data_IF_027842296157
#
_entry.id   IF_027842296157
#
_cell.length_a   1.000
_cell.length_b   1.000
_cell.length_c   1.000
_cell.angle_alpha   90.00
_cell.angle_beta   90.00
_cell.angle_gamma   90.00
#
_symmetry.space_group_name_H-M   'P 1'
#
loop_
_entity.id
_entity.type
_entity.pdbx_description
1 polymer ?
#
# COMPACT_ATOMS: atom_id res chain seq x y z
N UNK A 1 -30.36 -11.39 -22.22
CA UNK A 1 -29.96 -11.36 -23.52
C UNK A 1 -30.62 -12.61 -24.44
N UNK A 2 -31.19 -12.45 -25.64
CA UNK A 2 -31.22 -13.98 -26.10
C UNK A 2 -30.05 -13.81 -27.00
N UNK A 3 -29.61 -14.64 -27.52
CA UNK A 3 -28.36 -14.85 -28.50
C UNK A 3 -29.12 -15.38 -29.64
N UNK A 4 -28.52 -13.84 -30.85
CA UNK A 4 -28.69 -13.64 -32.26
C UNK A 4 -28.14 -13.40 -32.96
N UNK A 5 -26.75 -14.10 -32.65
CA UNK A 5 -25.73 -14.47 -33.78
C UNK A 5 -25.80 -15.80 -34.82
N UNK A 6 -27.27 -16.20 -34.77
CA UNK A 6 -27.51 -17.34 -35.93
C UNK A 6 -28.78 -16.11 -36.69
N UNK A 7 -29.27 -15.68 -36.84
CA UNK A 7 -29.85 -14.47 -37.43
C UNK A 7 -29.25 -13.79 -38.44
N UNK A 8 -27.68 -12.91 -37.66
CA UNK A 8 -26.71 -12.16 -38.33
C UNK A 8 -26.04 -13.69 -39.77
N UNK A 9 -26.35 -14.86 -39.67
CA UNK A 9 -25.05 -15.43 -40.12
C UNK A 9 -26.26 -15.85 -41.56
N UNK A 10 -27.53 -16.07 -41.13
CA UNK A 10 -28.42 -15.98 -42.16
C UNK A 10 -28.61 -14.70 -43.03
N UNK A 11 -28.70 -13.87 -42.37
CA UNK A 11 -28.62 -12.26 -43.20
C UNK A 11 -27.94 -12.17 -44.52
N UNK A 12 -25.99 -13.06 -44.58
CA UNK A 12 -24.92 -12.91 -44.76
C UNK A 12 -25.01 -13.20 -45.77
N UNK A 13 -25.54 -14.42 -46.44
CA UNK A 13 -25.64 -15.07 -47.80
C UNK A 13 -26.80 -14.43 -48.94
N UNK A 14 -27.09 -13.04 -48.51
CA UNK A 14 -27.56 -12.36 -49.46
C UNK A 14 -27.30 -10.82 -49.82
N UNK A 15 -26.07 -10.58 -49.64
CA UNK A 15 -25.57 -9.11 -50.02
C UNK A 15 -23.84 -9.75 -50.32
N UNK A 16 -23.79 -8.86 -51.66
CA UNK A 16 -22.40 -9.27 -52.90
C UNK A 16 -21.76 -8.44 -51.75
N UNK A 17 -20.21 -9.11 -52.02
CA UNK A 17 -19.11 -9.01 -50.75
C UNK A 17 -18.12 -7.86 -51.58
N UNK A 18 -18.14 -6.43 -51.06
CA UNK A 18 -16.92 -5.56 -50.72
C UNK A 18 -16.05 -6.17 -49.53
N UNK A 19 -15.70 -6.88 -49.92
CA UNK A 19 -13.91 -7.26 -49.29
C UNK A 19 -13.29 -6.29 -48.40
N UNK A 20 -14.02 -5.84 -47.71
CA UNK A 20 -13.14 -4.44 -46.80
C UNK A 20 -12.53 -5.69 -46.20
N UNK A 21 -10.68 -5.74 -46.97
CA UNK A 21 -10.02 -6.59 -46.01
C UNK A 21 -9.26 -5.62 -44.82
N UNK A 22 -9.83 -5.57 -43.46
CA UNK A 22 -9.09 -5.52 -42.12
C UNK A 22 -8.08 -6.42 -42.01
N UNK A 23 -6.58 -5.94 -42.46
CA UNK A 23 -5.47 -6.52 -42.25
C UNK A 23 -5.53 -6.24 -40.84
N UNK A 24 -5.60 -7.03 -40.33
CA UNK A 24 -5.40 -7.28 -39.01
C UNK A 24 -3.89 -7.60 -38.79
N UNK A 25 -2.95 -6.59 -38.79
CA UNK A 25 -1.65 -6.71 -38.70
C UNK A 25 -1.57 -7.64 -37.24
N UNK A 26 -1.01 -9.30 -38.03
CA UNK A 26 -0.55 -10.57 -37.15
C UNK A 26 0.50 -10.59 -36.17
N UNK A 27 1.19 -9.44 -36.28
CA UNK A 27 2.27 -8.86 -35.02
C UNK A 27 1.11 -8.80 -34.11
N UNK A 28 1.51 -8.83 -33.34
CA UNK A 28 0.44 -8.60 -31.73
C UNK A 28 0.17 -7.29 -31.29
N UNK A 29 -0.90 -6.58 -31.50
CA UNK A 29 -1.21 -5.09 -31.44
C UNK A 29 -1.13 -4.57 -29.64
N UNK A 30 -0.09 -4.22 -29.34
CA UNK A 30 0.48 -3.69 -28.04
C UNK A 30 1.03 -4.59 -27.44
N UNK A 31 1.49 -5.95 -27.90
CA UNK A 31 1.60 -6.95 -27.39
C UNK A 31 2.78 -6.65 -26.25
N UNK A 32 3.86 -5.79 -26.16
CA UNK A 32 4.73 -5.44 -25.44
C UNK A 32 4.60 -4.27 -24.51
N UNK A 33 3.23 -3.77 -24.50
CA UNK A 33 2.73 -2.92 -23.62
C UNK A 33 1.72 -3.62 -22.86
N UNK A 34 0.82 -5.01 -23.23
CA UNK A 34 -0.09 -5.67 -22.27
C UNK A 34 0.86 -7.23 -21.33
N UNK A 35 2.35 -6.99 -22.01
CA UNK A 35 3.64 -7.98 -21.55
C UNK A 35 4.06 -6.75 -19.99
N UNK A 36 3.58 -5.78 -20.01
CA UNK A 36 3.69 -4.87 -18.88
C UNK A 36 3.31 -4.87 -18.11
N UNK A 37 1.76 -4.35 -18.76
CA UNK A 37 0.86 -4.60 -17.83
C UNK A 37 0.35 -5.63 -17.25
N UNK A 38 0.89 -6.94 -17.64
CA UNK A 38 0.00 -8.12 -17.00
C UNK A 38 1.64 -7.95 -15.59
N UNK A 39 3.08 -7.98 -15.67
CA UNK A 39 4.24 -7.68 -15.21
C UNK A 39 3.81 -7.13 -13.49
N UNK A 40 3.18 -5.77 -14.15
CA UNK A 40 2.72 -4.72 -13.35
C UNK A 40 1.85 -5.73 -12.40
N UNK A 41 0.88 -5.67 -13.26
CA UNK A 41 -0.37 -6.86 -12.29
C UNK A 41 -0.10 -8.06 -11.41
N UNK A 42 1.25 -8.89 -11.74
CA UNK A 42 1.77 -9.89 -11.24
C UNK A 42 2.87 -9.55 -9.99
N UNK A 43 3.45 -8.18 -10.13
CA UNK A 43 3.84 -7.39 -8.77
C UNK A 43 2.50 -6.84 -8.13
N UNK A 44 1.64 -6.14 -8.72
CA UNK A 44 0.65 -5.80 -7.47
C UNK A 44 0.07 -7.02 -6.42
N UNK A 45 0.01 -8.07 -7.27
CA UNK A 45 -0.59 -9.06 -6.51
C UNK A 45 0.30 -10.53 -5.27
N UNK A 46 1.88 -9.81 -6.10
CA UNK A 46 2.78 -10.23 -5.35
C UNK A 46 2.88 -9.70 -4.17
N UNK A 47 2.72 -8.20 -3.51
CA UNK A 47 2.25 -7.35 -2.76
C UNK A 47 1.53 -7.67 -1.79
N UNK A 48 0.40 -8.32 -2.25
CA UNK A 48 -1.11 -8.67 -1.82
C UNK A 48 -1.12 -10.20 -1.37
N UNK A 49 -0.02 -10.71 -1.83
CA UNK A 49 0.48 -11.70 -1.11
C UNK A 49 1.35 -11.30 0.08
N UNK A 50 2.18 -11.03 -0.24
CA UNK A 50 3.22 -10.75 1.10
C UNK A 50 2.46 -9.91 2.16
N UNK A 51 1.73 -9.05 2.17
CA UNK A 51 0.80 -8.46 2.85
C UNK A 51 0.10 -8.84 3.85
N UNK A 52 -0.27 -10.34 3.26
CA UNK A 52 -1.31 -11.40 4.12
C UNK A 52 -0.32 -12.05 4.58
N UNK A 53 0.44 -12.69 4.61
CA UNK A 53 1.79 -13.56 5.45
C UNK A 53 2.48 -12.13 6.50
N UNK A 54 2.54 -10.94 5.94
CA UNK A 54 2.97 -10.32 7.25
C UNK A 54 1.74 -9.97 8.44
N UNK A 55 0.36 -10.08 8.12
CA UNK A 55 -0.35 -10.76 8.86
C UNK A 55 -0.16 -11.15 10.03
N UNK A 56 0.07 -12.53 8.88
CA UNK A 56 0.29 -13.68 9.77
C UNK A 56 1.91 -14.12 10.57
N UNK A 57 2.85 -13.41 10.18
CA UNK A 57 4.05 -13.42 10.88
C UNK A 57 3.90 -12.25 12.21
N UNK A 58 3.55 -11.14 12.42
CA UNK A 58 2.75 -10.37 13.17
C UNK A 58 1.98 -11.21 14.63
N UNK A 59 0.70 -11.75 14.06
CA UNK A 59 0.37 -12.42 15.07
C UNK A 59 0.70 -13.75 15.77
N UNK A 60 1.52 -14.46 14.55
CA UNK A 60 2.39 -15.18 15.82
C UNK A 60 3.14 -14.46 16.39
N UNK A 61 3.83 -13.45 16.22
CA UNK A 61 5.11 -12.24 17.09
C UNK A 61 4.31 -12.07 18.27
N UNK A 62 3.26 -11.51 18.49
CA UNK A 62 2.22 -11.29 19.17
C UNK A 62 1.96 -12.24 20.20
N UNK A 63 1.67 -13.25 19.66
CA UNK A 63 1.25 -14.90 20.75
C UNK A 63 1.89 -15.06 21.62
N UNK A 64 3.65 -15.05 21.56
CA UNK A 64 4.47 -15.44 22.02
C UNK A 64 5.11 -14.19 23.12
N UNK A 65 5.56 -14.17 24.71
CA UNK A 65 6.24 -13.05 24.81
C UNK A 65 7.62 -13.28 24.26
N UNK A 66 7.91 -14.15 23.74
CA UNK A 66 9.60 -13.88 23.76
C UNK A 66 9.42 -14.56 22.10
N UNK A 67 8.99 -14.16 21.10
CA UNK A 67 9.41 -14.81 19.84
C UNK A 67 10.18 -14.83 19.26
N UNK A 68 10.40 -16.19 18.69
CA UNK A 68 11.25 -16.39 17.67
C UNK A 68 11.86 -16.31 16.80
N UNK A 69 13.80 -15.71 16.85
CA UNK A 69 14.32 -14.95 15.96
C UNK A 69 14.10 -15.56 14.17
N UNK A 70 13.77 -16.48 14.12
CA UNK A 70 13.57 -16.58 12.56
C UNK A 70 12.34 -16.32 12.15
N UNK A 71 11.08 -15.99 13.14
CA UNK A 71 9.66 -15.61 12.50
C UNK A 71 10.23 -13.81 12.46
N UNK A 72 10.69 -13.52 13.50
CA UNK A 72 11.46 -12.03 12.99
C UNK A 72 12.27 -11.69 11.86
N UNK A 73 13.30 -12.39 11.28
CA UNK A 73 13.96 -12.00 10.65
C UNK A 73 12.89 -12.65 9.02
N UNK A 74 11.72 -13.34 9.29
CA UNK A 74 11.42 -13.79 7.76
C UNK A 74 10.11 -12.31 7.52
N UNK A 75 9.88 -12.19 8.82
CA UNK A 75 9.08 -10.43 8.90
C UNK A 75 9.88 -9.02 7.83
N UNK A 76 11.23 -9.63 8.55
CA UNK A 76 12.20 -8.31 7.85
C UNK A 76 12.33 -8.50 6.40
N UNK A 77 12.48 -10.02 5.91
CA UNK A 77 12.32 -10.05 4.70
C UNK A 77 11.03 -9.82 3.81
N UNK A 78 10.15 -10.21 3.97
CA UNK A 78 8.71 -9.86 3.63
C UNK A 78 8.46 -7.82 3.45
N UNK A 79 9.12 -7.03 4.62
CA UNK A 79 8.66 -6.13 4.46
C UNK A 79 9.84 -5.85 3.20
N UNK A 80 11.28 -6.21 3.50
CA UNK A 80 12.10 -5.22 2.39
C UNK A 80 11.45 -5.74 1.01
N UNK A 81 10.85 -7.06 1.02
CA UNK A 81 10.39 -7.71 -0.51
C UNK A 81 9.35 -6.68 -0.81
N UNK A 82 8.06 -6.45 -0.22
CA UNK A 82 6.96 -5.76 0.00
C UNK A 82 7.92 -4.29 -0.20
N UNK A 83 8.80 -3.56 -0.05
CA UNK A 83 9.60 -2.01 -0.35
C UNK A 83 9.76 -2.68 -2.02
N UNK A 84 10.74 -3.56 -2.35
CA UNK A 84 12.08 -3.82 -3.35
C UNK A 84 10.42 -3.60 -4.59
N UNK A 85 9.64 -4.50 -4.53
CA UNK A 85 8.14 -4.87 -5.39
C UNK A 85 7.15 -3.68 -5.88
N UNK A 86 7.12 -2.77 -5.22
CA UNK A 86 6.52 -1.82 -5.06
C UNK A 86 7.04 -0.43 -5.41
N UNK A 87 8.29 -0.47 -5.45
CA UNK A 87 9.32 0.79 -6.02
C UNK A 87 9.47 0.05 -7.14
N UNK A 88 9.17 -1.23 -7.93
CA UNK A 88 9.37 -1.50 -9.21
C UNK A 88 7.91 -1.37 -9.50
N UNK A 89 7.20 -1.54 -9.30
CA UNK A 89 5.56 -1.18 -9.20
C UNK A 89 5.72 0.39 -9.94
N UNK A 90 5.96 1.11 -9.18
CA UNK A 90 6.34 2.90 -9.15
C UNK A 90 6.89 2.86 -10.46
N UNK A 91 8.14 2.91 -10.05
CA UNK A 91 8.75 2.55 -11.71
C UNK A 91 8.49 2.51 -13.10
N UNK A 92 7.60 1.12 -13.54
CA UNK A 92 6.75 1.21 -14.13
C UNK A 92 5.68 1.74 -14.81
N UNK A 93 4.93 2.18 -14.05
CA UNK A 93 3.95 2.71 -13.59
C UNK A 93 4.06 4.39 -14.27
N UNK A 94 5.52 4.58 -13.56
CA UNK A 94 6.05 5.77 -13.65
C UNK A 94 6.26 6.27 -15.34
N UNK A 95 6.79 4.82 -15.98
CA UNK A 95 7.33 4.75 -17.74
C UNK A 95 6.07 4.88 -18.71
N UNK A 96 5.09 4.24 -17.95
CA UNK A 96 3.58 4.30 -18.55
C UNK A 96 3.12 5.76 -19.34
N UNK A 97 2.91 6.40 -17.68
CA UNK A 97 2.81 7.90 -17.97
C UNK A 97 3.69 8.86 -18.25
N UNK A 98 5.08 8.77 -18.69
CA UNK A 98 6.21 9.22 -19.44
C UNK A 98 5.15 8.85 -20.90
N UNK A 99 4.88 8.00 -21.02
CA UNK A 99 4.95 7.64 -22.70
C UNK A 99 3.80 7.97 -22.95
N UNK A 100 2.60 8.38 -22.08
CA UNK A 100 1.47 8.58 -22.14
C UNK A 100 1.67 9.76 -22.57
N UNK A 101 2.19 11.22 -21.96
CA UNK A 101 2.52 12.36 -22.09
C UNK A 101 2.98 12.65 -23.36
N UNK A 102 4.19 11.91 -23.81
CA UNK A 102 4.96 12.04 -24.93
C UNK A 102 3.76 11.34 -26.30
N UNK A 103 2.90 10.79 -26.09
CA UNK A 103 1.88 10.28 -26.94
C UNK A 103 0.89 11.74 -27.51
N UNK A 104 1.02 12.49 -26.25
CA UNK A 104 -0.40 13.25 -26.02
C UNK A 104 0.04 14.69 -26.69
N UNK A 105 1.53 14.64 -26.59
CA UNK A 105 1.83 16.02 -27.28
C UNK A 105 1.97 16.01 -28.76
N UNK A 106 2.05 14.97 -29.18
CA UNK A 106 1.82 14.70 -30.78
C UNK A 106 0.30 14.73 -30.88
N UNK A 107 -0.69 14.82 -30.00
CA UNK A 107 -1.77 15.47 -30.65
C UNK A 107 -2.82 13.90 -31.16
N UNK A 108 -1.69 12.86 -31.05
CA UNK A 108 -2.32 11.49 -31.29
C UNK A 108 -3.53 11.09 -30.69
N UNK A 109 -4.59 11.54 -30.37
CA UNK A 109 -5.87 10.70 -30.00
C UNK A 109 -6.17 9.02 -30.83
N UNK A 110 -5.52 8.15 -30.35
CA UNK A 110 -5.95 6.88 -31.10
C UNK A 110 -6.22 5.64 -30.13
N UNK A 111 -6.96 4.75 -30.74
CA UNK A 111 -7.35 4.02 -29.82
C UNK A 111 -6.11 3.17 -28.54
N UNK A 112 -5.06 3.45 -29.47
CA UNK A 112 -3.48 2.93 -28.26
C UNK A 112 -3.60 3.60 -26.94
N UNK A 113 -3.96 4.88 -27.36
CA UNK A 113 -3.19 6.17 -25.99
C UNK A 113 -4.67 5.89 -25.25
N UNK A 114 -5.76 5.85 -25.64
CA UNK A 114 -6.96 5.43 -24.92
C UNK A 114 -6.71 4.15 -23.94
N UNK A 115 -6.59 2.68 -24.81
CA UNK A 115 -5.89 1.83 -23.89
C UNK A 115 -4.81 1.99 -22.21
N UNK A 116 -3.92 2.73 -23.05
CA UNK A 116 -2.43 2.69 -22.07
C UNK A 116 -3.12 4.01 -21.07
N UNK A 117 -4.22 4.68 -21.38
CA UNK A 117 -4.49 5.33 -20.36
C UNK A 117 -5.52 4.78 -19.20
N UNK A 118 -6.33 3.95 -19.61
CA UNK A 118 -7.36 3.43 -18.91
C UNK A 118 -6.48 1.94 -17.74
N UNK A 119 -5.67 1.29 -18.30
CA UNK A 119 -4.40 0.40 -17.85
C UNK A 119 -3.96 1.15 -16.82
N UNK A 120 -3.41 2.26 -17.21
CA UNK A 120 -2.47 2.87 -16.16
C UNK A 120 -3.54 3.42 -15.08
N UNK A 121 -4.59 3.99 -15.35
CA UNK A 121 -5.65 4.12 -13.95
C UNK A 121 -6.04 2.96 -13.32
N UNK A 122 -5.96 2.08 -13.83
CA UNK A 122 -6.57 0.94 -12.96
C UNK A 122 -5.32 -0.16 -12.41
N UNK A 123 -4.65 0.09 -12.86
CA UNK A 123 -3.40 -0.27 -12.68
C UNK A 123 -3.20 0.45 -10.97
N UNK A 124 -2.90 1.50 -11.57
CA UNK A 124 -2.24 2.42 -10.10
C UNK A 124 -3.48 2.58 -9.50
N UNK A 125 -4.77 2.59 -9.44
CA UNK A 125 -5.69 2.00 -8.43
C UNK A 125 -5.25 1.02 -7.68
N UNK A 126 -5.18 0.09 -8.29
CA UNK A 126 -5.16 -1.14 -7.62
C UNK A 126 -3.87 -1.16 -6.60
N UNK A 127 -2.85 -0.45 -7.23
CA UNK A 127 -1.19 -0.53 -6.25
C UNK A 127 -1.94 0.34 -5.07
N UNK A 128 -2.44 1.76 -5.34
CA UNK A 128 -2.95 2.56 -4.13
C UNK A 128 -3.63 1.81 -2.88
N UNK A 129 -4.66 0.60 -3.71
CA UNK A 129 -5.48 -0.03 -2.27
C UNK A 129 -4.47 -1.21 -1.60
N UNK A 130 -3.43 -1.86 -2.55
CA UNK A 130 -2.72 -2.76 -1.86
C UNK A 130 -1.94 -1.94 -0.50
N UNK A 131 -1.23 -1.15 -1.48
CA UNK A 131 -0.27 -0.15 -0.22
C UNK A 131 -1.16 0.47 1.20
N UNK A 132 -2.22 0.57 0.98
CA UNK A 132 -3.48 1.31 1.86
C UNK A 132 -3.49 0.25 3.14
N UNK A 133 -3.86 -1.09 2.38
CA UNK A 133 -3.94 -2.04 2.59
C UNK A 133 -2.73 -2.58 3.73
N UNK A 134 -1.25 -2.93 3.15
CA UNK A 134 -0.18 -2.52 3.96
C UNK A 134 -0.05 -1.81 4.91
N UNK A 135 -0.30 -0.74 4.82
CA UNK A 135 -0.14 0.65 6.12
C UNK A 135 -1.39 0.47 7.02
N UNK A 136 -2.57 0.14 6.81
CA UNK A 136 -3.44 -0.22 7.81
C UNK A 136 -3.23 -1.35 8.38
N UNK A 137 -2.87 -2.27 7.98
CA UNK A 137 -1.49 -3.72 8.63
C UNK A 137 -0.86 -3.12 9.59
N UNK A 138 -0.27 -2.23 9.26
CA UNK A 138 1.18 -1.64 10.00
C UNK A 138 0.29 -0.88 11.37
N UNK A 139 -0.42 -0.22 10.93
CA UNK A 139 -1.24 0.65 11.98
C UNK A 139 -1.62 0.24 13.08
N UNK A 140 -2.30 -0.78 12.73
CA UNK A 140 -3.41 -2.09 13.36
C UNK A 140 -2.07 -2.66 14.37
N UNK A 141 -1.47 -3.53 14.09
CA UNK A 141 -0.06 -3.55 14.48
C UNK A 141 0.45 -3.15 15.11
N UNK A 142 0.98 -1.97 15.22
CA UNK A 142 1.72 -0.56 16.32
C UNK A 142 0.33 -1.03 17.38
N UNK A 143 -0.28 -0.31 17.18
CA UNK A 143 -1.54 -0.17 17.98
C UNK A 143 -1.55 -1.38 18.89
N UNK A 144 -1.80 -2.58 18.67
CA UNK A 144 -1.32 -3.84 19.33
C UNK A 144 0.02 -4.37 20.14
N UNK A 145 1.39 -3.80 19.69
CA UNK A 145 2.26 -3.84 20.09
C UNK A 145 2.29 -2.67 21.34
N UNK A 146 1.65 -1.72 21.31
CA UNK A 146 1.37 -0.29 22.45
C UNK A 146 0.47 -0.67 23.66
N UNK A 147 -0.77 -1.72 23.38
CA UNK A 147 -1.36 -2.35 24.03
C UNK A 147 -0.96 -3.56 24.92
N UNK A 148 0.20 -3.65 24.19
CA UNK A 148 1.20 -5.16 25.13
C UNK A 148 2.10 -4.23 25.69
N UNK A 149 2.61 -3.44 25.71
CA UNK A 149 3.57 -2.52 26.77
C UNK A 149 2.95 -2.11 27.53
N UNK A 150 1.76 -1.42 27.13
CA UNK A 150 0.70 -0.46 28.55
C UNK A 150 0.70 -1.94 29.37
N UNK A 151 0.10 -2.98 29.15
CA UNK A 151 -0.30 -4.26 29.61
C UNK A 151 0.96 -4.77 30.66
N UNK A 152 2.22 -4.84 29.97
CA UNK A 152 3.40 -4.66 30.62
C UNK A 152 3.53 -3.92 31.90
N UNK A 153 3.51 -2.54 31.81
CA UNK A 153 3.50 -1.58 32.39
C UNK A 153 2.61 -1.56 33.68
N UNK A 154 1.34 -2.12 33.71
CA UNK A 154 0.74 -2.42 34.39
C UNK A 154 0.78 -3.51 35.38
N UNK A 155 1.69 -4.99 34.77
CA UNK A 155 2.13 -5.70 35.88
C UNK A 155 3.36 -5.35 36.30
N UNK A 156 3.90 -4.18 36.39
CA UNK A 156 4.89 -3.52 36.67
C UNK A 156 4.27 -2.90 38.05
N UNK A 157 3.35 -2.27 38.21
CA UNK A 157 2.26 -1.68 39.17
C UNK A 157 2.74 -0.42 38.54
N UNK A 158 2.98 0.46 37.66
CA UNK A 158 3.28 1.30 36.83
C UNK A 158 1.77 1.80 35.66
N UNK A 159 0.73 2.62 36.40
CA UNK A 159 -0.44 2.69 35.62
C UNK A 159 0.33 3.93 34.84
N UNK A 160 -0.70 3.70 33.08
CA UNK A 160 -0.10 4.61 32.61
C UNK A 160 -1.08 4.56 31.82
N UNK A 161 -1.10 6.43 31.20
CA UNK A 161 -2.22 6.53 29.79
C UNK A 161 -2.09 6.52 28.72
N UNK A 162 -3.10 6.15 27.59
CA UNK A 162 -2.42 6.12 26.23
C UNK A 162 -1.72 7.42 25.44
N UNK A 163 -1.84 8.44 26.25
CA UNK A 163 -1.11 9.36 25.77
C UNK A 163 0.28 9.93 26.56
N UNK A 164 0.38 9.25 27.80
CA UNK A 164 1.65 8.96 28.42
C UNK A 164 2.26 7.90 27.95
N UNK A 165 1.87 7.00 27.44
CA UNK A 165 2.55 6.12 26.48
C UNK A 165 3.02 6.26 24.95
N UNK A 166 1.98 7.06 24.62
CA UNK A 166 2.53 7.64 23.32
C UNK A 166 3.99 8.57 23.11
N UNK A 167 3.65 9.42 24.64
CA UNK A 167 5.08 10.35 24.74
C UNK A 167 6.05 9.45 25.31
N UNK A 168 6.52 8.47 25.66
CA UNK A 168 7.50 7.50 26.38
C UNK A 168 7.90 7.02 24.81
N UNK A 169 7.19 6.21 23.82
CA UNK A 169 7.18 6.32 22.42
C UNK A 169 8.16 7.01 21.78
N UNK A 170 7.38 8.61 21.56
CA UNK A 170 8.05 9.51 20.74
C UNK A 170 9.53 10.15 21.20
N UNK A 171 9.61 9.80 22.71
CA UNK A 171 10.63 10.09 23.39
C UNK A 171 12.16 9.35 22.97
N UNK A 172 11.76 8.51 22.14
CA UNK A 172 12.96 7.28 21.83
C UNK A 172 14.18 7.23 22.71
N UNK A 173 13.95 7.42 24.00
CA UNK A 173 14.74 6.34 25.17
C UNK A 173 14.03 5.47 26.02
N UNK A 174 14.64 4.10 25.27
CA UNK A 174 14.35 3.10 25.55
C UNK A 174 14.46 2.75 27.36
N UNK A 175 15.22 3.76 28.22
CA UNK A 175 15.39 3.55 29.49
C UNK A 175 14.22 4.32 30.43
N UNK A 176 13.43 5.30 29.49
CA UNK A 176 11.91 5.43 29.97
C UNK A 176 10.99 4.51 30.64
N UNK A 177 11.08 3.15 29.80
CA UNK A 177 10.30 1.87 30.08
C UNK A 177 11.19 1.40 31.81
N UNK A 178 12.22 1.21 31.46
CA UNK A 178 12.79 0.93 32.94
C UNK A 178 13.32 1.82 33.76
N UNK A 179 12.65 2.98 33.87
CA UNK A 179 12.30 4.33 35.26
C UNK A 179 11.20 3.99 35.78
N UNK A 180 11.29 3.87 36.95
CA UNK A 180 10.12 3.69 37.97
C UNK A 180 9.77 2.32 38.08
N UNK A 181 10.57 1.06 37.49
CA UNK A 181 10.12 0.23 37.76
C UNK A 181 11.18 -0.65 39.10
N UNK A 182 10.35 -1.47 39.52
CA UNK A 182 11.39 -2.44 40.87
C UNK A 182 11.98 -3.24 40.35
N UNK A 183 13.17 -3.03 40.04
CA UNK A 183 13.88 -4.49 39.28
C UNK A 183 14.29 -5.95 40.41
N UNK A 184 13.96 -6.03 41.51
CA UNK A 184 13.74 -6.76 42.73
C UNK A 184 13.15 -8.12 42.41
N UNK A 185 12.03 -8.22 41.35
CA UNK A 185 11.21 -9.31 40.92
C UNK A 185 11.57 -10.12 39.54
N UNK A 186 11.71 -11.31 39.54
CA UNK A 186 11.76 -11.85 38.09
C UNK A 186 10.82 -11.48 37.27
N UNK A 187 9.66 -11.32 37.19
CA UNK A 187 8.33 -10.74 36.82
C UNK A 187 8.83 -9.53 36.59
N UNK A 188 9.18 -8.49 37.32
CA UNK A 188 9.64 -6.88 36.70
C UNK A 188 10.60 -7.25 35.26
N UNK A 189 11.47 -8.15 35.40
CA UNK A 189 12.63 -8.22 34.45
C UNK A 189 12.39 -8.49 33.41
N UNK A 190 11.25 -9.60 33.31
CA UNK A 190 10.69 -10.60 32.09
C UNK A 190 9.77 -9.24 31.41
N UNK A 191 8.41 -8.43 31.68
CA UNK A 191 8.28 -7.44 31.73
C UNK A 191 8.95 -6.46 31.05
N UNK A 192 9.80 -6.33 31.58
CA UNK A 192 10.87 -5.10 30.59
C UNK A 192 11.52 -5.79 29.50
N UNK A 193 12.07 -6.92 29.22
CA UNK A 193 12.24 -7.72 28.20
C UNK A 193 11.39 -7.86 27.27
N UNK A 194 9.92 -7.69 27.61
CA UNK A 194 9.07 -8.06 26.45
C UNK A 194 8.54 -6.21 26.15
N UNK A 195 8.70 -5.36 26.74
CA UNK A 195 8.59 -4.28 26.82
C UNK A 195 9.65 -3.57 25.76
N UNK A 196 11.07 -3.76 26.40
CA UNK A 196 11.90 -3.70 25.09
C UNK A 196 11.71 -3.86 23.54
N UNK A 197 11.61 -5.36 23.64
CA UNK A 197 10.95 -6.19 22.42
C UNK A 197 10.28 -5.41 21.53
N UNK A 198 8.91 -5.04 22.29
CA UNK A 198 7.89 -4.62 21.72
C UNK A 198 8.00 -2.97 21.20
N UNK A 199 8.74 -2.26 21.91
CA UNK A 199 9.29 -1.06 21.35
C UNK A 199 10.37 -1.08 20.13
N UNK A 200 10.87 -2.43 20.25
CA UNK A 200 12.05 -2.44 18.92
C UNK A 200 11.02 -2.22 17.67
N UNK A 201 9.86 -3.56 18.02
CA UNK A 201 9.16 -3.78 16.93
C UNK A 201 8.64 -2.51 16.18
N UNK A 202 7.99 -1.49 17.36
CA UNK A 202 7.17 0.18 17.11
C UNK A 202 8.14 1.07 16.17
N UNK A 203 9.70 0.86 16.65
CA UNK A 203 10.60 1.31 15.92
C UNK A 203 10.77 1.11 14.42
N UNK A 204 11.25 -0.27 14.01
CA UNK A 204 11.00 -0.83 12.83
C UNK A 204 10.03 -0.77 11.87
N UNK A 205 8.65 -0.71 12.70
CA UNK A 205 7.39 -0.49 11.87
C UNK A 205 7.27 0.86 11.71
N UNK A 206 7.56 1.78 12.09
CA UNK A 206 7.50 3.19 12.22
C UNK A 206 8.59 3.69 10.87
N UNK A 207 9.74 3.13 11.03
CA UNK A 207 10.86 3.57 9.73
C UNK A 207 9.91 3.10 8.39
N UNK A 208 9.26 1.44 8.35
CA UNK A 208 8.17 1.21 7.33
C UNK A 208 7.53 2.06 7.25
N UNK A 209 6.68 2.49 7.79
CA UNK A 209 5.56 3.60 6.84
C UNK A 209 6.35 4.72 6.80
N UNK A 210 7.28 4.79 7.53
CA UNK A 210 7.89 6.45 6.79
C UNK A 210 8.73 6.43 5.58
N UNK A 211 8.64 5.27 4.93
CA UNK A 211 9.52 4.98 3.89
C UNK A 211 8.32 4.82 2.89
N UNK A 212 6.74 4.03 3.35
CA UNK A 212 6.33 4.34 2.36
C UNK A 212 5.71 5.71 2.46
N UNK A 213 5.75 6.70 3.11
CA UNK A 213 4.96 7.83 2.85
C UNK A 213 5.55 8.42 1.90
N UNK A 214 6.62 8.36 1.21
CA UNK A 214 7.42 9.14 0.22
C UNK A 214 6.44 8.05 -1.18
N UNK A 215 6.26 7.03 -0.77
CA UNK A 215 5.88 6.63 -2.41
C UNK A 215 4.37 7.46 -2.22
N UNK A 216 4.07 7.35 -1.09
CA UNK A 216 2.29 7.93 -1.15
C UNK A 216 2.30 9.03 -1.77
N UNK A 217 3.30 9.73 -1.53
CA UNK A 217 3.02 11.28 -1.71
C UNK A 217 3.40 11.23 -3.43
N UNK A 218 4.16 10.76 -4.20
CA UNK A 218 4.00 10.66 -5.42
C UNK A 218 3.05 9.98 -6.06
N UNK A 219 2.53 8.78 -5.87
CA UNK A 219 1.06 8.48 -6.34
C UNK A 219 0.15 9.46 -5.91
N UNK A 220 -0.38 9.99 -5.06
CA UNK A 220 -1.23 11.51 -4.80
C UNK A 220 -1.25 12.00 -5.95
N UNK A 221 -0.10 12.73 -5.87
CA UNK A 221 -0.06 13.56 -7.25
C UNK A 221 -0.49 12.98 -8.81
N UNK A 222 -0.16 11.44 -8.66
CA UNK A 222 -0.57 10.93 -10.05
C UNK A 222 -1.85 10.57 -10.37
N UNK A 223 -2.73 10.94 -9.08
CA UNK A 223 -4.28 10.18 -9.18
C UNK A 223 -4.96 11.29 -9.33
N UNK A 224 -4.37 12.91 -8.62
CA UNK A 224 -5.08 13.99 -9.00
C UNK A 224 -5.05 14.40 -10.34
N UNK A 225 -4.01 14.39 -11.28
CA UNK A 225 -4.18 14.41 -12.32
C UNK A 225 -4.66 14.17 -13.44
N UNK A 226 -4.94 12.53 -13.19
CA UNK A 226 -6.49 11.87 -13.99
C UNK A 226 -7.30 11.94 -13.74
N UNK A 227 -7.65 12.60 -12.42
CA UNK A 227 -9.58 12.73 -12.11
C UNK A 227 -10.23 13.74 -13.03
N UNK A 228 -9.78 14.79 -14.17
CA UNK A 228 -10.42 15.40 -14.52
C UNK A 228 -10.76 14.94 -15.61
N UNK A 229 -10.66 13.53 -16.02
CA UNK A 229 -10.88 13.44 -17.11
C UNK A 229 -12.02 12.85 -17.49
N UNK A 230 -12.75 11.88 -16.92
CA UNK A 230 -14.14 11.34 -16.82
C UNK A 230 -14.84 11.21 -15.52
N UNK A 231 -16.14 11.40 -15.55
CA UNK A 231 -17.43 11.13 -14.66
C UNK A 231 -17.80 12.10 -13.78
N UNK A 232 -19.37 12.46 -13.84
CA UNK A 232 -19.98 13.82 -13.15
C UNK A 232 -20.05 13.84 -11.74
N UNK A 233 -19.98 14.89 -11.30
CA UNK A 233 -20.24 15.44 -9.72
C UNK A 233 -21.09 14.80 -9.11
N UNK A 234 -20.79 13.86 -8.00
CA UNK A 234 -21.16 13.63 -6.99
C UNK A 234 -20.39 12.32 -5.86
N UNK A 235 -19.34 12.70 -5.50
CA UNK A 235 -19.29 12.31 -4.31
C UNK A 235 -18.55 13.16 -3.14
N UNK A 236 -19.63 13.21 -1.93
CA UNK A 236 -19.38 13.72 -0.65
C UNK A 236 -18.44 12.94 0.19
N UNK A 237 -16.90 12.94 -0.02
CA UNK A 237 -16.13 12.29 1.44
C UNK A 237 -14.77 12.76 0.40
N UNK A 238 -14.24 13.69 1.12
CA UNK A 238 -12.63 13.92 1.10
C UNK A 238 -11.66 13.20 1.83
N UNK A 239 -10.32 13.55 1.27
CA UNK A 239 -9.62 12.52 1.65
C UNK A 239 -9.57 12.35 3.52
N UNK A 240 -9.36 11.41 3.98
CA UNK A 240 -9.38 11.66 6.01
C UNK A 240 -8.09 12.40 6.09
N UNK A 241 -7.28 13.09 5.78
CA UNK A 241 -6.20 13.44 6.35
C UNK A 241 -6.00 14.87 6.37
N UNK A 242 -6.78 15.90 5.99
CA UNK A 242 -7.15 17.06 5.87
C UNK A 242 -7.72 17.50 7.18
N UNK A 243 -7.09 17.33 8.24
CA UNK A 243 -7.21 18.22 9.48
C UNK A 243 -5.88 17.86 10.68
N UNK A 244 -4.72 17.90 10.14
CA UNK A 244 -4.10 19.26 11.56
C UNK A 244 -3.16 19.70 10.76
N UNK A 245 -3.48 21.30 10.72
CA UNK A 245 -2.89 22.24 10.05
C UNK A 245 -3.10 23.07 11.36
N UNK A 246 -2.63 22.80 12.34
CA UNK A 246 -2.38 24.14 13.99
C UNK A 246 -2.31 25.81 13.41
N UNK A 247 -3.24 26.53 14.30
CA UNK A 247 -2.48 27.91 14.24
C UNK A 247 -0.89 28.33 14.31
N UNK A 248 -0.20 28.99 12.94
CA UNK A 248 0.70 29.85 13.60
C UNK A 248 0.27 30.51 14.86
N UNK A 249 1.51 30.94 15.26
CA UNK A 249 1.63 31.90 15.99
C UNK A 249 1.46 33.78 15.43
N UNK A 250 0.57 34.08 16.92
CA UNK A 250 0.16 35.70 16.53
C UNK A 250 1.39 36.65 17.31
N UNK A 251 2.10 37.23 16.73
CA UNK A 251 3.02 38.14 17.44
C UNK A 251 2.64 38.73 18.65
N UNK A 252 3.38 39.34 19.18
CA UNK A 252 3.46 40.48 20.16
C UNK A 252 4.73 41.41 19.24
#
# INVERSE_FOLDING_TARGET
MKDRTQELRTAKDSDDDDDVTVTVDRDGFMDEFFEQVEEIRGFIDKISENVEEVKRKHSAILASPNPDEKTKEELEELMSDIKKTANKVRSKLKSIEQSIEQEEGLNRSSADLRIRKTQHSTLSRKFVEVMSEYNATQSDYRERCKGRIQRQLEITGRTTTSEELEDMLESGNPAIFASGIIMDSSISKQALSEIETRHSEIIKLENSIRELHDMFMDMAMLVESQSQGAFPESCPGGPPWSSDTGPAGGND
#
